data_IF_171359036911
#
_entry.id   IF_171359036911
#
_cell.length_a   1.000
_cell.length_b   1.000
_cell.length_c   1.000
_cell.angle_alpha   90.00
_cell.angle_beta   90.00
_cell.angle_gamma   90.00
#
_symmetry.space_group_name_H-M   'P 1'
#
loop_
_entity.id
_entity.type
_entity.pdbx_description
1 polymer ?
#
# COMPACT_ATOMS: atom_id res chain seq x y z
N UNK A 1 -8.31 10.86 22.63
CA UNK A 1 -8.21 9.14 22.39
C UNK A 1 -7.86 8.48 23.52
N UNK A 2 -8.80 7.24 23.87
CA UNK A 2 -8.14 6.61 24.84
C UNK A 2 -7.23 5.75 24.82
N UNK A 3 -6.24 5.33 25.23
CA UNK A 3 -4.57 4.85 25.25
C UNK A 3 -5.15 3.53 24.18
N UNK A 4 -5.97 2.90 24.13
CA UNK A 4 -6.46 1.57 23.93
C UNK A 4 -6.65 1.83 22.27
N UNK A 5 -7.06 2.73 21.66
CA UNK A 5 -7.55 3.39 20.10
C UNK A 5 -6.24 3.83 19.49
N UNK A 6 -5.93 2.76 18.48
CA UNK A 6 -5.04 3.87 17.47
C UNK A 6 -5.06 4.63 16.43
N UNK A 7 -6.43 4.45 15.97
CA UNK A 7 -7.29 5.16 14.96
C UNK A 7 -8.90 5.35 15.46
N UNK A 8 -9.30 6.13 14.50
CA UNK A 8 -10.63 7.02 14.92
C UNK A 8 -11.18 7.56 13.81
N UNK A 9 -12.37 8.10 13.45
CA UNK A 9 -13.06 9.37 12.83
C UNK A 9 -12.54 10.27 12.55
N UNK A 10 -11.37 10.71 13.36
CA UNK A 10 -10.89 12.26 13.03
C UNK A 10 -9.32 11.89 13.11
N UNK A 11 -9.13 10.55 12.69
CA UNK A 11 -7.52 9.96 12.38
C UNK A 11 -7.71 11.21 11.37
N UNK A 12 -5.64 11.71 11.26
CA UNK A 12 -5.12 12.63 10.25
C UNK A 12 -3.74 12.04 9.96
N UNK A 13 -3.73 11.97 8.54
CA UNK A 13 -2.12 10.99 8.51
C UNK A 13 -0.81 11.58 7.20
N UNK A 14 0.23 11.52 7.40
CA UNK A 14 0.77 11.98 6.49
C UNK A 14 1.62 10.98 5.95
N UNK A 15 1.15 10.76 4.40
CA UNK A 15 1.68 9.90 3.72
C UNK A 15 3.29 10.19 3.29
N UNK A 16 3.87 9.20 3.70
CA UNK A 16 5.47 9.77 3.08
C UNK A 16 5.63 8.73 1.80
N UNK A 17 6.19 9.36 1.18
CA UNK A 17 6.20 8.94 -0.31
C UNK A 17 5.08 9.38 -1.41
N UNK A 18 5.14 9.60 -2.54
CA UNK A 18 4.33 10.16 -3.57
C UNK A 18 3.51 8.77 -3.96
N UNK A 19 2.54 8.21 -3.35
CA UNK A 19 1.52 7.31 -3.88
C UNK A 19 0.41 7.46 -4.08
N UNK A 20 0.18 7.83 -5.29
CA UNK A 20 -1.34 8.50 -5.82
C UNK A 20 -2.27 7.58 -5.21
N UNK A 21 -1.87 6.52 -5.62
CA UNK A 21 -3.21 5.42 -5.56
C UNK A 21 -3.65 4.61 -3.91
N UNK A 22 -2.47 4.80 -3.60
CA UNK A 22 -2.66 4.67 -2.01
C UNK A 22 -3.45 5.62 -1.53
N UNK A 23 -3.08 6.69 -1.40
CA UNK A 23 -3.42 8.07 -1.34
C UNK A 23 -5.15 7.73 -1.61
N UNK A 24 -5.43 7.67 -2.77
CA UNK A 24 -6.98 7.93 -3.66
C UNK A 24 -7.23 6.42 -2.80
N UNK A 25 -6.98 5.16 -2.80
CA UNK A 25 -7.57 4.10 -1.27
C UNK A 25 -8.13 4.53 -0.56
N UNK A 26 -7.26 5.62 0.36
CA UNK A 26 -7.74 5.77 1.42
C UNK A 26 -8.55 6.47 1.61
N UNK A 27 -8.59 7.72 0.71
CA UNK A 27 -9.75 8.74 0.88
C UNK A 27 -11.29 8.01 -0.33
N UNK A 28 -11.21 7.10 -0.71
CA UNK A 28 -12.23 6.58 -1.72
C UNK A 28 -13.16 5.60 -0.03
N UNK A 29 -12.05 5.20 1.07
CA UNK A 29 -12.23 4.36 2.10
C UNK A 29 -13.22 5.25 2.92
N UNK A 30 -12.38 6.68 3.03
CA UNK A 30 -12.96 7.70 4.24
C UNK A 30 -14.38 8.00 3.76
N UNK A 31 -14.69 8.33 2.40
CA UNK A 31 -15.82 8.64 1.96
C UNK A 31 -16.82 7.56 2.08
N UNK A 32 -16.34 6.57 1.61
CA UNK A 32 -17.27 5.20 1.67
C UNK A 32 -17.62 5.05 3.62
N UNK A 33 -16.78 5.67 4.48
CA UNK A 33 -17.14 5.27 6.29
C UNK A 33 -18.01 6.79 5.74
N UNK A 34 -17.91 7.99 5.23
CA UNK A 34 -19.00 9.17 5.85
C UNK A 34 -18.15 9.90 6.31
N UNK A 35 -17.09 9.58 6.20
CA UNK A 35 -15.83 10.99 7.05
C UNK A 35 -16.00 12.09 6.63
N UNK A 36 -16.00 13.24 7.56
CA UNK A 36 -16.09 14.61 7.35
C UNK A 36 -15.03 15.36 6.44
N UNK A 37 -13.95 14.82 6.98
CA UNK A 37 -12.45 15.02 5.90
C UNK A 37 -11.52 14.12 6.16
N UNK A 38 -11.40 13.89 4.84
CA UNK A 38 -10.17 13.06 4.62
C UNK A 38 -9.05 12.94 5.64
N UNK A 39 -9.03 11.59 5.69
CA UNK A 39 -7.90 10.62 6.28
C UNK A 39 -6.37 11.82 6.15
N UNK A 40 -5.87 11.72 4.89
CA UNK A 40 -4.68 12.23 4.55
C UNK A 40 -4.47 13.96 4.09
N UNK A 41 -3.66 14.36 5.69
CA UNK A 41 -3.32 15.45 5.64
C UNK A 41 -2.94 16.34 4.83
N UNK A 42 -1.50 15.69 4.32
CA UNK A 42 -0.34 15.97 3.58
C UNK A 42 0.33 14.96 3.35
N UNK A 43 1.28 15.17 2.08
CA UNK A 43 2.19 13.92 1.32
C UNK A 43 3.69 14.45 1.77
N UNK A 44 4.44 14.03 2.02
CA UNK A 44 6.06 14.21 2.02
C UNK A 44 6.30 13.95 0.37
N UNK A 45 7.12 14.15 -0.34
CA UNK A 45 7.90 14.22 -1.50
C UNK A 45 9.05 14.77 -1.47
N UNK A 46 10.56 14.33 -1.00
CA UNK A 46 11.45 14.58 -0.96
C UNK A 46 12.08 15.28 -2.66
N UNK A 47 11.55 14.72 -3.27
CA UNK A 47 12.23 15.50 -4.82
C UNK A 47 11.58 16.81 -4.92
N UNK A 48 10.05 16.90 -4.34
CA UNK A 48 9.15 18.27 -4.83
C UNK A 48 8.27 18.94 -3.70
N UNK A 49 7.84 20.03 -4.19
CA UNK A 49 6.95 20.79 -2.94
C UNK A 49 5.86 20.83 -4.26
N UNK A 50 4.72 21.16 -3.71
CA UNK A 50 3.24 21.26 -4.40
C UNK A 50 2.40 20.70 -4.02
N UNK A 51 1.34 19.80 -4.73
CA UNK A 51 -0.28 19.51 -4.47
C UNK A 51 -0.33 18.44 -5.31
N UNK A 52 -1.00 17.35 -4.73
CA UNK A 52 -1.33 15.81 -5.09
C UNK A 52 -3.04 16.42 -5.50
N UNK A 53 -3.45 16.39 -7.08
CA UNK A 53 -5.33 16.13 -7.13
C UNK A 53 -5.40 14.78 -7.20
N UNK A 54 -6.47 14.63 -6.12
CA UNK A 54 -7.18 13.33 -5.68
C UNK A 54 -8.98 13.89 -5.86
N UNK A 55 -9.57 12.94 -5.59
CA UNK A 55 -10.91 12.60 -5.13
C UNK A 55 -11.41 12.61 -4.15
N UNK A 56 -12.50 13.10 -3.63
CA UNK A 56 -13.03 12.71 -2.42
C UNK A 56 -15.03 12.84 -2.92
N UNK A 57 -15.11 11.35 -3.19
CA UNK A 57 -16.36 11.01 -3.50
C UNK A 57 -15.95 11.68 -5.05
N UNK A 58 -17.09 12.09 -5.86
CA UNK A 58 -16.86 13.02 -6.78
C UNK A 58 -16.27 14.12 -7.21
N UNK A 59 -15.47 15.00 -6.19
CA UNK A 59 -14.91 16.24 -6.02
C UNK A 59 -13.54 15.93 -5.73
N UNK A 60 -12.88 16.85 -7.02
CA UNK A 60 -11.53 17.03 -6.89
C UNK A 60 -11.29 17.88 -6.03
N UNK A 61 -10.25 16.99 -4.98
CA UNK A 61 -9.68 18.18 -4.03
C UNK A 61 -7.92 18.10 -4.50
N UNK A 62 -7.48 18.94 -3.43
CA UNK A 62 -5.87 19.38 -3.66
C UNK A 62 -5.09 18.91 -2.20
N UNK A 63 -4.47 18.17 -1.90
CA UNK A 63 -4.06 18.10 -1.05
C UNK A 63 -2.24 18.36 -1.00
N UNK A 64 -1.97 19.23 0.05
CA UNK A 64 -0.24 19.68 -0.08
C UNK A 64 0.43 18.40 0.01
N UNK A 65 1.48 18.72 -0.40
CA UNK A 65 3.06 18.06 -0.65
C UNK A 65 4.04 18.64 -0.20
N UNK A 66 5.06 18.69 0.37
CA UNK A 66 6.30 18.69 0.73
C UNK A 66 7.56 17.87 1.15
N UNK A 67 8.47 18.44 0.79
CA UNK A 67 10.04 17.95 0.38
C UNK A 67 10.66 17.27 2.43
N UNK A 68 9.75 17.78 3.18
CA UNK A 68 10.72 17.94 4.59
C UNK A 68 8.96 17.25 5.24
N UNK A 69 9.21 16.58 6.12
CA UNK A 69 8.09 15.92 7.21
C UNK A 69 7.76 16.74 8.41
N UNK A 70 9.29 17.73 8.99
CA UNK A 70 8.88 19.18 9.81
C UNK A 70 8.15 19.97 9.16
N UNK A 71 7.79 20.37 7.64
CA UNK A 71 7.34 21.20 7.41
C UNK A 71 5.49 21.03 6.91
N UNK A 72 5.32 19.47 7.39
CA UNK A 72 4.51 19.06 7.12
C UNK A 72 3.53 18.91 8.73
N UNK A 73 4.26 18.44 9.36
CA UNK A 73 3.84 18.10 10.91
C UNK A 73 3.44 19.88 11.42
N UNK A 74 4.60 20.61 10.99
CA UNK A 74 4.58 22.11 11.39
C UNK A 74 3.34 22.64 11.23
N UNK A 75 2.96 22.26 9.74
CA UNK A 75 1.81 22.83 9.21
C UNK A 75 0.31 21.98 9.04
N UNK A 76 -0.03 20.33 9.61
CA UNK A 76 -0.46 19.46 9.72
C UNK A 76 -0.47 19.08 11.16
N UNK A 77 -0.58 19.91 12.30
CA UNK A 77 -0.38 19.44 13.67
C UNK A 77 -1.44 18.87 14.31
N UNK A 78 -2.46 18.61 13.79
CA UNK A 78 -3.74 17.20 13.48
C UNK A 78 -3.21 15.97 13.25
N UNK A 79 -2.30 16.03 12.54
CA UNK A 79 -2.11 14.53 11.96
C UNK A 79 -1.17 13.84 12.81
N UNK A 80 -1.60 12.71 13.35
CA UNK A 80 -0.96 12.41 14.55
C UNK A 80 -0.21 10.53 13.66
N UNK A 81 -1.20 10.23 12.25
CA UNK A 81 -0.68 9.25 11.88
C UNK A 81 0.75 9.51 10.94
N UNK A 82 1.59 8.55 11.08
CA UNK A 82 2.58 8.58 9.40
C UNK A 82 2.49 7.25 8.85
N UNK A 83 2.31 7.25 7.63
CA UNK A 83 2.35 6.02 6.51
C UNK A 83 3.46 5.57 5.19
N UNK A 84 4.34 5.12 6.19
CA UNK A 84 5.40 5.52 5.77
C UNK A 84 6.08 4.14 4.60
N UNK A 85 5.91 4.78 3.04
CA UNK A 85 6.17 3.81 1.64
C UNK A 85 7.35 4.23 1.30
N UNK A 86 8.38 4.90 2.59
CA UNK A 86 10.18 4.76 2.28
C UNK A 86 10.32 3.21 1.65
N UNK A 87 11.43 3.30 0.76
CA UNK A 87 11.57 1.82 0.40
C UNK A 87 12.88 1.47 1.82
N UNK A 88 13.23 0.36 1.73
CA UNK A 88 13.88 -0.47 2.81
C UNK A 88 15.35 0.07 3.20
N UNK A 89 16.01 0.82 2.50
CA UNK A 89 17.08 1.70 2.74
C UNK A 89 16.91 2.61 2.98
N UNK A 90 15.81 3.35 3.61
CA UNK A 90 15.64 4.52 3.33
C UNK A 90 14.31 4.64 5.07
N UNK A 91 13.50 3.88 4.96
CA UNK A 91 12.26 3.69 5.84
C UNK A 91 13.05 3.67 7.43
N UNK A 92 14.20 3.44 7.98
CA UNK A 92 14.96 3.87 9.29
C UNK A 92 14.72 5.19 9.69
N UNK A 93 15.65 5.85 8.29
CA UNK A 93 15.65 6.81 8.66
C UNK A 93 14.60 7.95 8.83
N UNK A 94 13.67 7.77 7.73
CA UNK A 94 11.72 8.58 8.05
C UNK A 94 11.18 7.91 8.78
N UNK A 95 11.23 6.60 9.74
CA UNK A 95 10.69 6.45 10.58
C UNK A 95 11.39 7.07 11.66
N UNK A 96 12.43 6.88 12.07
CA UNK A 96 13.47 7.98 13.01
C UNK A 96 13.09 8.84 13.32
N UNK A 97 13.09 9.74 11.97
CA UNK A 97 12.57 11.42 12.06
C UNK A 97 10.95 11.73 12.40
N UNK A 98 10.48 10.72 12.14
CA UNK A 98 8.97 10.62 12.19
C UNK A 98 8.51 10.55 13.89
N UNK A 99 9.64 9.04 14.82
CA UNK A 99 9.37 9.51 15.86
C UNK A 99 10.02 10.61 16.96
N UNK A 100 10.84 10.85 16.23
CA UNK A 100 11.06 12.33 16.98
C UNK A 100 10.18 13.57 16.95
N UNK A 101 9.15 13.11 16.01
CA UNK A 101 8.34 14.86 15.94
C UNK A 101 7.38 14.45 17.49
N UNK A 102 6.89 15.89 17.80
CA UNK A 102 5.86 15.62 18.98
C UNK A 102 4.48 15.43 18.53
N UNK A 103 3.79 15.87 17.24
CA UNK A 103 2.58 14.98 17.16
C UNK A 103 2.12 13.69 16.51
N UNK A 104 3.57 13.06 16.11
CA UNK A 104 3.20 11.55 15.45
C UNK A 104 3.74 11.03 16.27
N UNK A 105 1.94 9.93 16.61
CA UNK A 105 2.07 8.58 17.85
C UNK A 105 2.18 7.67 16.80
N UNK A 106 1.35 7.41 15.48
CA UNK A 106 1.42 6.03 15.26
C UNK A 106 2.30 5.95 13.95
N UNK A 107 3.22 4.99 13.45
CA UNK A 107 3.96 4.63 12.15
C UNK A 107 3.97 3.90 11.49
N UNK A 108 2.89 3.65 10.78
CA UNK A 108 3.19 2.25 9.90
C UNK A 108 3.92 2.23 8.96
N UNK A 109 5.59 1.18 9.25
CA UNK A 109 5.97 0.95 8.18
C UNK A 109 6.26 0.21 7.03
N UNK A 110 5.71 0.26 5.17
CA UNK A 110 5.44 -0.43 4.94
C UNK A 110 6.48 -1.58 4.01
N UNK A 111 7.69 -0.65 3.95
CA UNK A 111 8.50 -1.39 3.81
C UNK A 111 9.20 -3.09 4.18
N UNK A 112 9.16 -3.94 3.05
CA UNK A 112 10.07 -5.21 3.42
C UNK A 112 11.36 -4.76 3.10
N UNK A 113 11.53 -5.87 3.93
CA UNK A 113 13.15 -6.06 3.85
C UNK A 113 14.59 -5.04 4.37
N UNK A 114 13.82 -4.15 5.74
CA UNK A 114 14.18 -4.00 6.27
C UNK A 114 15.56 -4.94 7.18
N UNK A 115 16.53 -4.55 7.51
CA UNK A 115 18.21 -4.54 8.49
C UNK A 115 17.33 -4.94 9.81
N UNK A 116 17.56 -6.40 10.23
CA UNK A 116 16.72 -6.88 11.82
C UNK A 116 17.27 -5.69 12.86
N UNK A 117 18.77 -5.45 12.85
CA UNK A 117 19.04 -4.29 13.94
C UNK A 117 18.43 -2.89 14.07
N UNK A 118 18.23 -2.47 12.63
CA UNK A 118 17.47 -0.88 12.30
C UNK A 118 15.54 -1.75 12.95
N UNK A 119 15.10 -2.00 12.92
CA UNK A 119 13.62 -2.96 13.36
C UNK A 119 13.93 -2.61 15.19
N UNK A 120 15.03 -3.37 15.91
CA UNK A 120 15.06 -3.55 17.18
C UNK A 120 15.32 -2.35 17.65
N UNK A 121 16.50 -1.12 16.77
CA UNK A 121 16.55 0.06 17.20
C UNK A 121 15.33 0.96 17.31
N UNK A 122 14.19 0.83 15.90
CA UNK A 122 12.98 1.75 15.80
C UNK A 122 12.07 1.00 17.05
N UNK A 123 11.86 -0.27 17.35
CA UNK A 123 10.68 -0.61 18.37
C UNK A 123 11.50 -0.27 19.49
N UNK A 124 12.82 -0.55 19.82
CA UNK A 124 12.98 0.02 21.37
C UNK A 124 12.76 1.53 21.59
N UNK A 125 13.15 2.64 20.33
CA UNK A 125 13.06 4.02 20.22
C UNK A 125 11.31 4.37 20.46
N UNK A 126 10.62 3.90 20.05
CA UNK A 126 9.46 3.61 19.83
C UNK A 126 9.06 3.61 21.45
N UNK A 127 9.20 2.48 21.52
CA UNK A 127 8.82 2.24 22.91
C UNK A 127 9.18 3.26 24.23
N UNK A 128 10.04 3.50 24.01
CA UNK A 128 10.92 4.93 24.75
C UNK A 128 9.83 5.99 24.56
N UNK A 129 10.08 6.24 23.10
CA UNK A 129 8.78 7.02 23.14
C UNK A 129 7.20 7.34 23.33
N UNK A 130 6.94 6.69 23.76
CA UNK A 130 5.13 6.43 23.97
C UNK A 130 4.82 5.92 22.31
N UNK A 131 5.22 5.61 22.12
CA UNK A 131 4.91 5.55 20.26
C UNK A 131 4.79 4.37 19.85
N UNK A 132 3.68 4.18 18.74
CA UNK A 132 3.26 2.86 17.81
C UNK A 132 3.97 2.55 16.47
N UNK A 133 4.30 1.65 16.28
CA UNK A 133 5.28 1.00 14.75
C UNK A 133 3.93 0.08 14.35
N UNK A 134 3.66 -0.09 13.52
CA UNK A 134 2.97 -1.49 12.37
C UNK A 134 3.82 -1.48 11.52
N UNK A 135 4.71 -2.77 11.48
CA UNK A 135 5.11 -3.16 10.71
C UNK A 135 6.86 -3.03 11.34
N UNK A 136 8.11 -3.14 10.48
CA UNK A 136 8.14 -3.53 9.19
C UNK A 136 7.56 -4.14 8.27
N UNK A 137 7.25 -4.76 6.97
CA UNK A 137 6.78 -5.33 5.73
C UNK A 137 4.88 -6.03 6.49
N UNK A 138 4.65 -5.12 6.11
CA UNK A 138 3.22 -4.99 6.50
C UNK A 138 2.49 -3.81 5.47
N UNK A 139 1.02 -4.61 5.38
CA UNK A 139 0.07 -3.50 4.52
C UNK A 139 -0.11 -2.45 5.00
N UNK A 140 -0.35 -2.61 6.77
CA UNK A 140 -0.73 -1.77 7.59
C UNK A 140 -2.10 -2.81 8.34
N UNK A 141 -3.51 -1.98 8.58
CA UNK A 141 -4.34 -2.33 9.37
C UNK A 141 -5.61 -0.92 8.99
N UNK A 142 -6.62 -1.43 9.65
CA UNK A 142 -7.92 -0.31 9.54
C UNK A 142 -8.21 -0.89 10.85
N UNK A 143 -9.00 0.62 11.15
CA UNK A 143 -10.00 0.49 11.79
C UNK A 143 -11.63 0.38 10.95
N UNK A 144 -12.21 -0.46 11.03
CA UNK A 144 -13.68 -0.26 10.27
C UNK A 144 -13.97 0.77 10.43
N UNK A 145 -15.11 1.68 9.24
CA UNK A 145 -16.05 3.06 9.58
C UNK A 145 -15.11 4.22 10.21
N UNK A 146 -13.77 4.04 10.02
CA UNK A 146 -13.04 5.01 10.83
C UNK A 146 -11.75 5.74 10.06
N UNK A 147 -10.73 4.23 9.46
CA UNK A 147 -9.13 4.83 9.08
C UNK A 147 -8.63 3.84 8.50
N UNK A 148 -8.04 3.85 7.52
CA UNK A 148 -7.56 2.36 6.36
C UNK A 148 -5.80 3.06 6.50
N UNK A 149 -4.78 2.32 6.64
CA UNK A 149 -3.31 2.73 6.12
C UNK A 149 -3.04 2.08 5.21
N UNK A 150 -3.12 3.29 4.13
CA UNK A 150 -2.28 2.83 2.78
C UNK A 150 -3.59 1.98 2.14
N UNK A 151 -2.99 0.67 1.43
CA UNK A 151 -3.16 -0.55 0.80
C UNK A 151 -4.46 -1.21 1.52
N UNK A 152 -4.42 -1.45 2.92
CA UNK A 152 -5.35 -2.11 3.11
C UNK A 152 -6.94 -2.67 3.14
N UNK A 153 -6.89 -4.03 2.60
CA UNK A 153 -8.52 -3.91 2.64
C UNK A 153 -8.31 -3.95 0.70
N UNK A 154 -8.09 -3.00 0.05
CA UNK A 154 -7.68 -3.22 -1.68
C UNK A 154 -8.43 -2.16 -2.07
N UNK A 155 -9.33 -2.76 -3.07
CA UNK A 155 -10.17 -1.31 -3.61
C UNK A 155 -11.19 -1.59 -3.55
N UNK A 156 -11.99 -0.21 -3.77
CA UNK A 156 -13.24 0.01 -3.00
C UNK A 156 -14.29 -1.17 -3.34
N UNK A 157 -14.35 -1.95 -4.24
CA UNK A 157 -15.12 -3.09 -4.48
C UNK A 157 -14.73 -4.35 -2.92
N UNK A 158 -14.09 -4.51 -3.04
CA UNK A 158 -13.54 -5.46 -2.11
C UNK A 158 -13.91 -4.86 -0.21
N UNK A 159 -13.31 -3.41 0.00
CA UNK A 159 -14.05 -2.80 1.11
C UNK A 159 -15.59 -2.94 1.61
N UNK A 160 -16.40 -2.87 -0.42
CA UNK A 160 -17.62 -2.98 0.28
C UNK A 160 -18.49 -4.39 0.23
N UNK A 161 -17.69 -5.31 -0.32
CA UNK A 161 -18.03 -6.56 -0.53
C UNK A 161 -17.97 -7.35 0.68
N UNK A 162 -17.25 -6.89 1.61
CA UNK A 162 -16.23 -6.80 3.20
C UNK A 162 -16.76 -6.24 4.80
N UNK A 163 -17.78 -5.17 3.89
CA UNK A 163 -18.74 -4.09 4.57
C UNK A 163 -17.46 -3.53 5.70
N UNK A 164 -16.30 -3.16 5.37
CA UNK A 164 -15.27 -2.32 6.29
C UNK A 164 -15.58 -1.06 6.27
N UNK A 165 -16.84 -0.60 5.95
CA UNK A 165 -17.16 0.65 5.62
C UNK A 165 -17.95 1.26 7.36
N UNK A 166 -18.16 -0.36 8.14
CA UNK A 166 -18.68 -0.02 9.04
C UNK A 166 -17.91 -0.62 10.15
N UNK A 167 -18.26 -0.54 11.50
CA UNK A 167 -17.49 -1.49 12.49
C UNK A 167 -18.75 -2.72 12.78
N UNK A 168 -17.58 -3.73 13.18
CA UNK A 168 -18.35 -4.47 13.36
C UNK A 168 -18.09 -4.89 15.35
N UNK A 169 -17.75 -6.54 15.88
CA UNK A 169 -17.12 -6.55 17.18
C UNK A 169 -16.10 -7.28 17.11
N UNK A 170 -15.37 -7.43 16.13
CA UNK A 170 -14.16 -8.77 16.03
C UNK A 170 -12.65 -8.07 15.74
N UNK A 171 -12.08 -8.11 16.67
CA UNK A 171 -10.42 -7.37 16.80
C UNK A 171 -9.56 -8.54 16.24
N UNK A 172 -8.84 -8.00 14.99
CA UNK A 172 -7.71 -9.00 14.48
C UNK A 172 -6.56 -8.44 14.19
N UNK A 173 -5.76 -9.10 14.91
CA UNK A 173 -4.52 -9.13 14.71
C UNK A 173 -3.58 -10.62 13.86
N UNK A 174 -2.83 -10.06 12.76
CA UNK A 174 -2.10 -11.04 12.33
C UNK A 174 -0.41 -10.85 11.63
N UNK A 175 0.41 -11.43 11.96
CA UNK A 175 1.55 -11.77 11.20
C UNK A 175 1.77 -11.67 9.74
N UNK A 176 0.94 -11.77 8.49
CA UNK A 176 0.81 -11.98 6.79
C UNK A 176 -0.44 -10.85 7.25
N UNK A 177 0.44 -9.65 6.20
CA UNK A 177 -0.42 -8.53 5.28
C UNK A 177 -1.10 -9.14 4.68
N UNK A 178 -0.59 -10.41 3.60
CA UNK A 178 -1.51 -10.99 2.30
C UNK A 178 -2.56 -11.64 2.92
N UNK A 179 -2.46 -12.40 4.09
CA UNK A 179 -4.08 -13.24 5.23
C UNK A 179 -4.56 -12.13 5.64
N UNK A 180 -4.55 -10.69 5.79
CA UNK A 180 -4.93 -9.78 6.26
C UNK A 180 -6.86 -9.79 5.73
N UNK A 181 -6.38 -9.69 4.24
CA UNK A 181 -7.80 -9.31 3.65
C UNK A 181 -8.65 -10.63 3.74
N UNK A 182 -7.91 -11.70 3.52
CA UNK A 182 -8.73 -13.07 3.72
C UNK A 182 -9.17 -13.25 5.12
N UNK A 183 -8.30 -13.33 6.01
CA UNK A 183 -8.97 -12.82 7.44
C UNK A 183 -10.19 -11.90 7.52
N UNK A 184 -10.36 -10.61 6.78
CA UNK A 184 -11.58 -10.18 6.69
C UNK A 184 -12.67 -10.48 5.95
N UNK A 185 -12.25 -11.22 5.20
CA UNK A 185 -13.56 -12.02 4.34
C UNK A 185 -13.91 -12.77 5.39
N UNK A 186 -13.39 -14.33 5.86
CA UNK A 186 -14.02 -15.03 6.94
C UNK A 186 -14.18 -14.58 7.69
N UNK A 187 -13.87 -13.55 8.56
CA UNK A 187 -14.75 -12.99 9.59
C UNK A 187 -16.12 -12.02 9.13
N UNK A 188 -16.00 -11.87 8.27
CA UNK A 188 -17.34 -11.04 7.64
C UNK A 188 -18.48 -11.95 7.07
N UNK A 189 -17.35 -12.95 6.70
CA UNK A 189 -18.83 -14.12 6.75
C UNK A 189 -18.98 -14.98 7.46
N UNK A 190 -18.47 -14.87 9.06
CA UNK A 190 -18.84 -15.76 10.32
C UNK A 190 -19.24 -14.75 11.45
N UNK A 191 -19.72 -13.44 10.99
CA UNK A 191 -19.77 -12.68 12.38
C UNK A 191 -20.13 -11.40 11.85
N UNK A 192 -20.60 -10.14 12.91
CA UNK A 192 -20.78 -8.91 12.16
C UNK A 192 -19.67 -7.80 11.39
N UNK A 193 -18.47 -8.77 11.79
CA UNK A 193 -17.34 -8.57 10.95
C UNK A 193 -16.26 -7.72 11.87
N UNK A 194 -15.08 -6.88 11.07
CA UNK A 194 -14.32 -6.64 11.89
C UNK A 194 -14.64 -5.67 12.33
N UNK A 195 -14.05 -5.26 13.54
CA UNK A 195 -13.98 -4.02 14.21
C UNK A 195 -12.59 -2.72 14.03
N UNK A 196 -11.66 -3.63 14.31
CA UNK A 196 -10.17 -3.09 13.98
C UNK A 196 -9.23 -4.36 13.73
N UNK A 197 -8.64 -4.22 12.65
CA UNK A 197 -7.69 -5.31 11.91
C UNK A 197 -6.49 -4.56 11.62
N UNK A 198 -5.24 -5.35 12.61
CA UNK A 198 -3.74 -4.99 11.95
C UNK A 198 -3.18 -6.07 11.49
N UNK A 199 -1.75 -6.34 10.61
CA UNK A 199 -1.02 -6.33 10.37
C UNK A 199 0.50 -6.12 10.93
N UNK A 200 0.98 -7.09 11.72
CA UNK A 200 2.11 -6.31 12.24
C UNK A 200 3.27 -6.74 11.73
N UNK A 201 3.31 -7.73 10.55
CA UNK A 201 4.48 -7.24 9.83
C UNK A 201 4.71 -8.58 9.78
N UNK A 202 5.71 -8.93 8.75
CA UNK A 202 6.31 -10.49 8.40
C UNK A 202 8.08 -10.80 8.95
N UNK A 203 8.37 -9.61 9.66
CA UNK A 203 9.64 -9.54 10.05
C UNK A 203 9.69 -9.92 11.26
N UNK A 204 11.00 -10.24 11.79
CA UNK A 204 11.65 -10.68 12.73
C UNK A 204 11.06 -10.14 14.15
N UNK A 205 11.64 -8.87 13.90
CA UNK A 205 11.12 -7.86 15.08
C UNK A 205 10.37 -6.70 14.91
N UNK A 206 8.86 -6.81 14.84
CA UNK A 206 7.99 -6.13 14.46
C UNK A 206 7.75 -4.94 15.23
N UNK A 207 7.30 -4.22 15.01
CA UNK A 207 8.20 -3.18 15.86
C UNK A 207 6.82 -2.61 16.98
N UNK A 208 5.64 -3.35 16.56
CA UNK A 208 4.50 -3.89 17.76
C UNK A 208 4.21 -5.12 17.33
N UNK A 209 3.76 -6.11 18.52
CA UNK A 209 3.79 -7.36 18.78
C UNK A 209 2.18 -8.16 18.80
N UNK A 210 2.18 -9.07 18.55
CA UNK A 210 0.90 -9.71 18.49
C UNK A 210 0.32 -9.82 19.83
N UNK A 211 0.90 -9.73 20.77
CA UNK A 211 0.13 -9.28 22.20
C UNK A 211 0.14 -7.92 22.53
N UNK A 212 0.66 -6.89 22.05
CA UNK A 212 0.41 -5.20 21.93
C UNK A 212 -0.85 -5.14 21.70
N UNK A 213 -1.29 -5.62 20.43
CA UNK A 213 -2.66 -5.26 20.07
C UNK A 213 -3.60 -5.83 20.37
N UNK A 214 -3.69 -7.15 21.19
CA UNK A 214 -4.33 -7.98 21.68
C UNK A 214 -4.94 -7.46 22.95
N UNK A 215 -4.09 -6.80 23.67
CA UNK A 215 -4.31 -6.14 24.88
C UNK A 215 -5.00 -4.74 24.27
N UNK A 216 -4.75 -4.22 23.61
CA UNK A 216 -5.67 -2.93 23.30
C UNK A 216 -7.18 -3.30 22.83
N UNK A 217 -6.94 -4.75 22.50
CA UNK A 217 -8.32 -5.14 21.68
C UNK A 217 -9.11 -5.65 23.35
N UNK A 218 -8.80 -6.30 24.36
CA UNK A 218 -8.96 -6.26 25.70
C UNK A 218 -9.62 -4.94 26.26
N UNK A 219 -8.72 -4.15 26.19
CA UNK A 219 -9.48 -3.18 26.85
C UNK A 219 -10.61 -2.07 26.00
N UNK A 220 -10.15 -2.22 24.76
CA UNK A 220 -11.39 -1.52 24.27
C UNK A 220 -12.76 -2.03 24.06
N UNK A 221 -13.64 -1.30 24.67
CA UNK A 221 -15.22 -2.04 24.94
C UNK A 221 -16.09 -2.65 23.73
N UNK A 222 -15.98 -1.86 22.93
CA UNK A 222 -16.62 -2.22 21.39
C UNK A 222 -16.36 -3.23 20.69
N UNK A 223 -15.01 -4.13 21.34
CA UNK A 223 -14.12 -5.22 20.71
C UNK A 223 -14.60 -6.36 21.81
N UNK A 224 -15.56 -7.58 21.20
CA UNK A 224 -16.21 -8.87 21.77
C UNK A 224 -15.60 -9.92 21.82
N UNK A 225 -14.74 -10.21 20.89
CA UNK A 225 -13.87 -11.18 20.71
C UNK A 225 -12.80 -10.76 19.58
N UNK A 226 -11.88 -11.27 19.86
CA UNK A 226 -10.61 -11.42 18.98
C UNK A 226 -9.98 -12.64 18.27
N UNK A 227 -9.11 -12.28 17.09
CA UNK A 227 -8.69 -13.44 15.90
C UNK A 227 -7.72 -12.88 15.81
N UNK A 228 -6.67 -14.07 16.30
CA UNK A 228 -5.67 -13.85 15.73
C UNK A 228 -4.78 -15.20 14.68
N UNK A 229 -4.03 -14.75 13.97
CA UNK A 229 -3.54 -15.40 12.58
C UNK A 229 -1.61 -15.03 13.11
N UNK A 230 -1.04 -15.87 13.46
CA UNK A 230 0.32 -16.46 13.66
C UNK A 230 1.00 -17.23 13.17
N UNK A 231 2.38 -17.40 13.12
CA UNK A 231 3.07 -17.80 11.96
C UNK A 231 4.11 -18.77 12.31
N UNK A 232 4.72 -19.68 11.72
CA UNK A 232 5.96 -20.94 12.55
C UNK A 232 7.23 -19.73 12.39
N UNK A 233 7.97 -20.10 13.35
CA UNK A 233 8.91 -19.09 13.52
C UNK A 233 9.15 -17.85 14.74
N UNK A 234 9.92 -18.14 15.37
CA UNK A 234 10.04 -17.30 16.38
C UNK A 234 9.20 -17.49 17.19
N UNK A 235 8.87 -17.14 18.65
CA UNK A 235 8.28 -17.09 20.04
C UNK A 235 7.04 -16.18 20.34
N UNK A 236 6.65 -15.32 19.07
CA UNK A 236 5.92 -13.95 19.67
C UNK A 236 4.47 -14.74 20.29
N UNK A 237 3.72 -16.13 20.16
CA UNK A 237 3.22 -16.29 20.31
C UNK A 237 2.71 -16.94 21.35
N UNK A 238 4.12 -16.86 22.16
CA UNK A 238 3.93 -17.42 23.51
C UNK A 238 4.02 -16.25 24.49
N UNK A 239 3.95 -15.25 23.90
CA UNK A 239 3.54 -13.87 24.79
C UNK A 239 1.85 -13.96 25.13
N UNK A 240 1.25 -14.17 23.96
CA UNK A 240 0.08 -14.75 23.94
C UNK A 240 -0.29 -15.74 25.01
N UNK A 241 0.30 -16.94 24.79
CA UNK A 241 0.20 -17.84 25.84
C UNK A 241 0.40 -16.98 27.60
N UNK A 242 1.18 -16.27 27.70
CA UNK A 242 1.53 -15.85 28.97
C UNK A 242 0.51 -15.29 29.45
N UNK A 243 0.43 -13.79 28.64
CA UNK A 243 -1.04 -13.18 28.84
C UNK A 243 -2.40 -13.64 29.32
N UNK A 244 -2.29 -14.97 28.64
CA UNK A 244 -4.14 -15.66 28.78
C UNK A 244 -3.74 -16.19 30.08
N UNK A 245 -2.16 -17.21 30.37
CA UNK A 245 -2.60 -17.66 31.30
C UNK A 245 -2.70 -16.55 32.96
N UNK A 246 -2.00 -15.28 32.41
CA UNK A 246 -1.83 -14.19 33.52
C UNK A 246 -3.33 -13.30 33.72
N UNK A 247 -4.23 -14.01 32.99
CA UNK A 247 -5.67 -13.83 33.91
C UNK A 247 -5.76 -11.68 32.35
N UNK A 248 -5.01 -11.96 31.77
CA UNK A 248 -4.70 -10.12 31.25
C UNK A 248 -5.43 -10.32 30.12
N UNK A 249 -5.98 -11.17 28.98
CA UNK A 249 -6.42 -11.53 28.04
C UNK A 249 -8.02 -12.10 28.34
N UNK A 250 -9.14 -12.16 28.43
CA UNK A 250 -10.25 -12.55 29.37
C UNK A 250 -11.11 -12.31 27.98
N UNK A 251 -11.77 -11.74 27.16
CA UNK A 251 -12.18 -11.92 26.21
C UNK A 251 -11.84 -13.20 24.86
N UNK A 252 -12.73 -13.96 24.20
CA UNK A 252 -12.88 -15.01 23.70
C UNK A 252 -11.76 -14.84 22.53
N UNK A 253 -10.69 -15.29 22.67
CA UNK A 253 -9.64 -15.67 21.62
C UNK A 253 -9.30 -16.61 20.47
N UNK A 254 -10.07 -16.72 19.41
CA UNK A 254 -9.75 -17.56 18.32
C UNK A 254 -8.37 -17.47 17.80
N UNK A 255 -7.77 -18.66 17.82
CA UNK A 255 -6.21 -18.46 17.46
C UNK A 255 -5.77 -19.73 15.98
N UNK A 256 -5.17 -18.88 15.30
CA UNK A 256 -4.78 -19.88 14.27
C UNK A 256 -2.96 -19.77 13.90
N UNK A 257 -2.13 -20.92 13.95
CA UNK A 257 -0.47 -20.38 13.81
C UNK A 257 -0.59 -20.97 12.33
N UNK A 258 0.02 -20.37 11.17
CA UNK A 258 -0.21 -20.63 9.83
C UNK A 258 1.35 -21.77 9.57
N UNK A 259 1.87 -22.24 8.63
CA UNK A 259 3.30 -23.51 8.87
C UNK A 259 3.33 -24.83 9.03
N UNK A 260 1.63 -25.84 9.44
CA UNK A 260 2.20 -26.75 9.72
C UNK A 260 2.73 -27.75 8.70
N UNK A 261 2.66 -27.47 7.34
CA UNK A 261 3.03 -27.66 6.30
C UNK A 261 4.79 -28.27 6.67
N UNK A 262 5.46 -27.19 7.77
CA UNK A 262 7.08 -27.38 7.65
C UNK A 262 7.38 -28.76 8.26
N UNK A 263 6.82 -29.59 8.80
CA UNK A 263 6.93 -30.60 9.38
C UNK A 263 7.22 -32.20 8.42
N UNK A 264 6.87 -31.44 7.30
CA UNK A 264 6.53 -32.54 6.30
C UNK A 264 8.14 -32.60 5.23
N UNK A 265 8.74 -31.26 5.68
CA UNK A 265 9.62 -31.60 5.17
C UNK A 265 10.86 -32.12 5.56
N UNK A 266 11.51 -32.37 4.85
CA UNK A 266 13.44 -32.99 5.55
C UNK A 266 14.38 -32.18 6.05
N UNK A 267 14.13 -31.19 6.40
CA UNK A 267 14.75 -29.78 6.54
C UNK A 267 14.32 -28.00 6.88
N UNK A 268 15.26 -27.32 7.50
CA UNK A 268 14.58 -25.59 7.81
C UNK A 268 14.60 -25.58 6.91
N UNK A 269 13.17 -25.02 6.22
CA UNK A 269 12.65 -24.22 5.26
C UNK A 269 12.29 -23.03 5.90
N UNK A 270 13.05 -22.07 5.10
CA UNK A 270 12.79 -20.56 4.80
C UNK A 270 11.40 -20.16 4.44
N UNK A 271 10.53 -20.01 5.19
CA UNK A 271 9.29 -19.50 4.06
C UNK A 271 9.35 -17.72 3.94
N UNK A 272 8.49 -17.83 3.21
CA UNK A 272 8.64 -16.18 2.06
C UNK A 272 8.65 -15.11 3.18
N UNK A 273 8.24 -15.15 4.21
CA UNK A 273 8.80 -14.10 5.44
C UNK A 273 9.51 -14.12 5.97
N UNK A 274 10.59 -12.91 6.20
CA UNK A 274 11.95 -13.49 7.28
C UNK A 274 11.50 -13.77 8.24
N UNK A 275 10.57 -13.64 8.82
CA UNK A 275 10.78 -14.24 10.21
C UNK A 275 9.96 -15.68 10.24
N UNK A 276 9.24 -16.15 8.94
CA UNK A 276 9.28 -17.49 8.94
C UNK A 276 9.84 -18.67 8.80
N UNK A 277 10.60 -19.43 9.97
CA UNK A 277 11.56 -19.75 9.93
C UNK A 277 11.50 -20.43 11.26
N UNK A 278 11.36 -22.05 11.55
CA UNK A 278 12.05 -22.50 12.35
C UNK A 278 12.74 -23.39 12.72
N UNK A 279 14.01 -22.76 13.96
CA UNK A 279 15.30 -23.01 14.40
C UNK A 279 15.43 -24.15 15.47
N UNK A 280 14.32 -24.48 16.15
CA UNK A 280 13.76 -25.65 16.88
C UNK A 280 12.15 -25.90 17.37
N UNK A 281 12.24 -26.95 17.92
CA UNK A 281 10.78 -27.43 18.17
C UNK A 281 9.92 -26.38 18.57
N UNK A 282 10.23 -25.36 19.43
CA UNK A 282 8.73 -25.08 20.40
C UNK A 282 8.86 -23.37 19.11
N UNK A 283 9.51 -23.15 18.45
CA UNK A 283 9.08 -22.44 16.80
C UNK A 283 8.38 -23.11 15.88
N UNK A 284 7.78 -24.24 16.07
CA UNK A 284 6.68 -24.74 15.01
C UNK A 284 5.19 -24.40 15.10
N UNK A 285 4.75 -24.61 14.09
CA UNK A 285 2.97 -23.66 14.30
C UNK A 285 2.19 -24.66 15.38
N UNK A 286 2.83 -26.17 14.92
CA UNK A 286 2.34 -26.96 16.18
C UNK A 286 2.20 -26.89 17.76
N UNK A 287 3.46 -26.91 18.25
CA UNK A 287 4.04 -26.29 19.57
C UNK A 287 3.31 -24.94 19.83
N UNK A 288 2.85 -24.20 19.09
CA UNK A 288 2.55 -23.19 19.40
C UNK A 288 1.02 -22.73 19.22
N UNK A 289 0.53 -23.42 18.88
CA UNK A 289 -1.21 -24.22 18.09
C UNK A 289 -1.21 -24.96 19.70
N UNK A 290 -0.40 -25.67 20.14
CA UNK A 290 -1.02 -26.60 21.50
C UNK A 290 -0.70 -25.77 22.76
N UNK A 291 0.39 -24.68 22.48
CA UNK A 291 0.35 -23.95 23.49
C UNK A 291 -0.56 -22.89 24.15
N UNK A 292 -0.96 -22.25 23.05
CA UNK A 292 -2.52 -21.31 22.79
C UNK A 292 -3.53 -21.95 23.52
N UNK A 293 -4.04 -23.44 22.85
CA UNK A 293 -5.15 -24.28 23.15
C UNK A 293 -4.72 -24.60 24.59
N UNK A 294 -3.82 -25.10 25.30
CA UNK A 294 -3.23 -25.02 26.76
C UNK A 294 -3.46 -23.72 27.76
N UNK A 295 -3.51 -22.60 26.93
CA UNK A 295 -3.64 -21.57 27.84
C UNK A 295 -5.31 -21.02 27.31
N UNK A 296 -6.06 -21.92 26.89
CA UNK A 296 -7.60 -21.26 26.87
C UNK A 296 -8.39 -20.76 25.43
N UNK A 297 -7.04 -20.22 24.65
CA UNK A 297 -7.27 -19.62 23.11
C UNK A 297 -8.31 -20.97 22.38
N UNK A 298 -8.71 -20.86 21.83
CA UNK A 298 -9.74 -21.82 20.75
C UNK A 298 -8.80 -21.68 19.09
N UNK A 299 -8.80 -22.62 19.14
CA UNK A 299 -7.50 -23.11 18.37
C UNK A 299 -8.33 -24.09 17.09
N UNK A 300 -8.66 -24.09 16.39
CA UNK A 300 -9.54 -25.07 15.15
C UNK A 300 -8.12 -26.07 14.82
N UNK A 301 -8.63 -27.40 14.80
CA UNK A 301 -7.91 -28.22 13.99
C UNK A 301 -6.92 -28.30 12.31
N UNK A 302 -7.93 -27.52 11.51
CA UNK A 302 -7.28 -26.83 10.03
C UNK A 302 -7.25 -25.22 10.20
N UNK A 303 -6.76 -24.82 9.66
CA UNK A 303 -7.10 -23.36 8.62
C UNK A 303 -8.50 -23.12 8.10
N UNK A 304 -9.21 -24.35 7.48
CA UNK A 304 -10.36 -24.62 7.09
C UNK A 304 -11.74 -24.42 7.85
N UNK A 305 -11.53 -24.62 8.95
CA UNK A 305 -12.60 -24.58 9.99
C UNK A 305 -12.22 -23.23 11.24
N UNK A 306 -11.50 -22.56 10.91
CA UNK A 306 -11.07 -21.21 11.44
C UNK A 306 -12.15 -20.57 10.73
N UNK A 307 -12.94 -20.11 10.13
CA UNK A 307 -14.48 -19.73 10.03
C UNK A 307 -15.52 -20.22 10.60
N UNK A 308 -15.71 -21.39 10.79
CA UNK A 308 -16.80 -22.26 12.07
C UNK A 308 -16.50 -21.83 12.95
N UNK A 309 -15.64 -21.90 14.07
CA UNK A 309 -14.83 -21.35 15.07
C UNK A 309 -15.65 -19.87 15.20
N UNK A 310 -14.45 -18.98 14.62
CA UNK A 310 -15.05 -17.53 14.74
C UNK A 310 -16.64 -17.42 14.63
N UNK A 311 -17.40 -18.19 14.04
CA UNK A 311 -19.20 -18.28 14.46
C UNK A 311 -19.31 -18.71 15.10
N UNK A 312 -19.06 -20.11 15.89
CA UNK A 312 -19.25 -20.66 16.75
C UNK A 312 -19.28 -19.95 18.43
N UNK A 313 -18.34 -19.01 18.55
CA UNK A 313 -17.92 -17.71 19.47
C UNK A 313 -18.80 -16.78 19.55
N UNK A 314 -19.30 -15.91 17.87
CA UNK A 314 -19.60 -14.81 17.56
C UNK A 314 -21.00 -15.39 18.68
N UNK A 315 -21.94 -16.63 17.60
CA UNK A 315 -23.25 -17.05 18.32
C UNK A 315 -23.10 -16.85 19.60
N UNK A 316 -22.41 -17.72 20.32
CA UNK A 316 -22.31 -17.59 21.57
C UNK A 316 -22.44 -16.31 21.92
N UNK A 317 -21.90 -15.69 21.97
CA UNK A 317 -21.92 -14.51 22.41
C UNK A 317 -23.02 -13.20 21.84
N UNK A 318 -23.47 -13.50 20.91
CA UNK A 318 -24.91 -13.20 20.56
C UNK A 318 -26.31 -13.36 21.57
N UNK A 319 -25.66 -14.97 21.60
CA UNK A 319 -26.83 -15.54 22.80
C UNK A 319 -26.55 -14.75 24.20
N UNK A 320 -24.81 -14.86 24.43
CA UNK A 320 -24.88 -14.35 25.88
C UNK A 320 -26.09 -12.98 26.03
N UNK A 321 -26.43 -12.51 24.52
CA UNK A 321 -26.44 -10.61 25.08
C UNK A 321 -24.88 -9.78 24.94
N UNK A 322 -23.83 -10.09 24.49
CA UNK A 322 -22.78 -9.31 24.62
C UNK A 322 -22.70 -8.52 23.10
N UNK A 323 -23.06 -9.02 22.34
CA UNK A 323 -23.34 -8.54 21.08
C UNK A 323 -24.81 -8.17 20.46
N UNK A 324 -24.73 -6.42 20.29
CA UNK A 324 -26.18 -6.30 20.40
C UNK A 324 -25.82 -6.05 18.14
N UNK A 325 -27.20 -6.81 17.65
CA UNK A 325 -27.32 -6.67 16.49
C UNK A 325 -27.52 -5.09 15.71
N UNK A 326 -26.80 -4.44 14.50
CA UNK A 326 -27.07 -3.28 14.33
C UNK A 326 -27.16 -3.26 13.04
N UNK A 327 -28.24 -2.58 12.42
CA UNK A 327 -28.98 -2.16 11.35
C UNK A 327 -27.45 -1.97 10.61
N UNK A 328 -27.97 -2.78 9.07
CA UNK A 328 -26.71 -2.52 7.99
C UNK A 328 -27.63 -1.18 7.20
N UNK A 329 -26.55 -0.36 6.92
CA UNK A 329 -26.31 0.75 6.58
C UNK A 329 -25.53 0.90 5.16
N UNK A 330 -26.34 1.19 4.12
CA UNK A 330 -26.20 1.31 2.63
C UNK A 330 -24.79 2.58 2.45
N UNK A 331 -23.56 1.77 1.77
CA UNK A 331 -22.25 2.68 1.55
C UNK A 331 -22.71 4.10 0.62
N UNK A 332 -22.13 4.80 0.68
CA UNK A 332 -22.26 5.71 -0.46
C UNK A 332 -21.43 5.45 -1.64
N UNK A 333 -22.37 5.82 -2.48
CA UNK A 333 -21.98 5.66 -4.20
C UNK A 333 -20.89 6.01 -4.58
N UNK A 334 -19.73 5.72 -5.14
CA UNK A 334 -19.35 6.18 -5.77
C UNK A 334 -18.80 5.58 -7.34
N UNK A 335 -18.69 6.03 -8.16
CA UNK A 335 -18.29 5.98 -9.73
C UNK A 335 -17.38 5.35 -9.78
N UNK A 336 -17.66 4.56 -10.83
CA UNK A 336 -16.54 3.62 -11.24
C UNK A 336 -15.12 4.46 -11.79
N UNK A 337 -13.88 3.93 -11.51
CA UNK A 337 -12.87 4.75 -12.37
C UNK A 337 -12.96 4.68 -13.88
N UNK A 338 -13.15 5.77 -14.43
CA UNK A 338 -12.74 6.11 -16.26
C UNK A 338 -12.11 4.89 -16.53
N UNK A 339 -10.91 4.34 -16.54
CA UNK A 339 -9.78 4.20 -16.67
C UNK A 339 -10.29 2.49 -16.54
N UNK A 340 -10.91 2.07 -15.56
CA UNK A 340 -11.14 0.79 -15.26
C UNK A 340 -12.26 0.20 -15.97
N UNK A 341 -13.31 1.38 -16.02
CA UNK A 341 -14.77 1.12 -16.92
C UNK A 341 -14.11 0.78 -18.46
N UNK A 342 -13.31 1.53 -18.57
CA UNK A 342 -12.78 1.39 -20.20
C UNK A 342 -11.88 0.11 -20.76
N UNK A 343 -11.23 -0.51 -19.41
CA UNK A 343 -10.45 -1.75 -19.46
C UNK A 343 -11.01 -2.74 -19.50
N UNK A 344 -12.36 -2.90 -18.86
CA UNK A 344 -13.63 -3.63 -18.49
C UNK A 344 -14.49 -4.18 -19.70
N UNK A 345 -14.60 -2.68 -20.91
CA UNK A 345 -15.36 -2.37 -22.12
C UNK A 345 -17.02 -2.00 -21.57
N UNK A 346 -17.05 -1.42 -20.72
CA UNK A 346 -18.30 -0.70 -20.13
C UNK A 346 -18.57 0.44 -20.52
N UNK A 347 -17.62 1.15 -20.94
CA UNK A 347 -17.99 2.36 -21.97
C UNK A 347 -16.65 2.35 -23.15
N UNK A 348 -17.25 2.87 -23.87
CA UNK A 348 -16.30 3.54 -25.25
C UNK A 348 -15.83 4.74 -25.08
N UNK A 349 -15.16 5.13 -25.42
CA UNK A 349 -14.31 6.71 -25.57
C UNK A 349 -13.82 6.96 -27.18
N UNK A 350 -14.17 7.81 -28.05
CA UNK A 350 -14.07 8.36 -29.53
C UNK A 350 -12.48 8.43 -28.71
N UNK A 351 -10.99 8.04 -29.86
CA UNK A 351 -10.02 8.62 -30.48
C UNK A 351 -10.77 10.21 -30.71
N UNK A 352 -9.62 10.98 -30.05
CA UNK A 352 -9.31 12.40 -30.01
C UNK A 352 -8.16 12.49 -31.72
N UNK A 353 -7.66 11.80 -31.67
CA UNK A 353 -5.89 11.41 -32.38
C UNK A 353 -5.99 10.11 -33.03
N UNK A 354 -5.42 10.42 -34.36
CA UNK A 354 -5.12 8.79 -34.65
C UNK A 354 -3.37 9.14 -35.18
N UNK A 355 -2.90 8.52 -35.32
CA UNK A 355 -1.33 8.58 -34.98
C UNK A 355 -1.18 6.78 -36.39
N UNK A 356 -0.35 7.49 -37.34
CA UNK A 356 -0.30 6.18 -38.59
C UNK A 356 1.32 6.12 -38.58
N UNK A 357 2.47 7.01 -37.97
CA UNK A 357 3.81 6.95 -38.52
C UNK A 357 4.77 6.14 -37.60
N UNK A 358 3.93 6.24 -36.14
CA UNK A 358 5.02 5.65 -35.09
C UNK A 358 3.73 5.30 -33.89
N UNK A 359 4.54 4.08 -33.16
CA UNK A 359 3.84 3.69 -31.91
C UNK A 359 4.72 3.02 -31.05
N UNK A 360 4.47 3.78 -29.65
CA UNK A 360 6.02 3.66 -28.34
C UNK A 360 4.82 2.87 -27.61
N UNK A 361 4.01 2.07 -27.95
CA UNK A 361 3.16 1.80 -26.52
C UNK A 361 3.60 0.09 -26.08
N UNK A 362 4.08 -0.06 -26.89
CA UNK A 362 4.37 -1.65 -27.18
C UNK A 362 5.53 -1.76 -26.45
N UNK A 363 6.34 -3.15 -26.29
CA UNK A 363 7.74 -3.57 -26.04
C UNK A 363 8.98 -2.14 -26.64
N UNK A 364 8.59 -2.09 -27.26
CA UNK A 364 9.13 -1.10 -28.72
C UNK A 364 9.15 -0.65 -29.51
N UNK A 365 9.40 0.49 -29.90
CA UNK A 365 9.41 1.90 -30.68
C UNK A 365 9.40 1.08 -32.15
N UNK A 366 8.03 1.20 -32.76
CA UNK A 366 7.77 1.31 -34.08
C UNK A 366 7.66 2.31 -34.84
N UNK A 367 8.44 2.43 -36.10
CA UNK A 367 8.10 3.18 -37.06
C UNK A 367 7.70 3.08 -38.14
N UNK A 368 6.62 3.46 -38.59
CA UNK A 368 5.64 2.69 -39.87
C UNK A 368 5.35 1.06 -39.17
N UNK A 369 5.20 0.46 -38.26
CA UNK A 369 5.48 -0.67 -38.54
C UNK A 369 6.80 -1.44 -38.34
N UNK A 370 7.88 -0.68 -38.52
CA UNK A 370 8.93 -1.44 -38.75
C UNK A 370 9.58 -1.22 -36.74
N UNK A 371 10.17 -2.14 -36.19
CA UNK A 371 10.57 -2.20 -35.01
C UNK A 371 11.57 -1.32 -35.21
N UNK A 372 12.45 -0.34 -33.81
CA UNK A 372 13.28 0.00 -34.17
C UNK A 372 14.57 -0.61 -34.02
N UNK A 373 14.89 -1.65 -33.26
CA UNK A 373 15.74 -2.86 -33.36
C UNK A 373 16.53 -2.78 -34.94
N UNK A 374 15.14 -3.18 -35.96
CA UNK A 374 15.35 -3.70 -36.82
C UNK A 374 15.93 -2.47 -38.25
N UNK A 375 15.46 -1.34 -37.79
CA UNK A 375 16.12 -0.15 -38.53
C UNK A 375 17.13 0.08 -38.39
N UNK A 376 17.79 -0.23 -37.43
CA UNK A 376 19.44 -0.17 -36.96
C UNK A 376 20.02 -1.27 -37.28
N UNK A 377 19.66 -2.77 -37.28
CA UNK A 377 20.07 -4.22 -37.06
C UNK A 377 20.43 -3.90 -39.36
N UNK A 378 19.22 -3.38 -39.75
CA UNK A 378 19.36 -3.50 -41.47
C UNK A 378 19.72 -2.32 -42.22
N UNK A 379 20.36 -1.18 -40.87
CA UNK A 379 21.45 -0.07 -41.19
C UNK A 379 20.62 1.12 -42.39
N UNK A 380 19.29 1.40 -41.69
CA UNK A 380 18.08 1.87 -42.93
C UNK A 380 18.90 3.22 -42.88
N UNK A 381 19.55 4.41 -41.56
CA UNK A 381 19.89 5.35 -41.91
C UNK A 381 18.82 6.43 -41.84
N UNK A 382 19.41 7.57 -41.53
CA UNK A 382 18.80 8.78 -41.38
C UNK A 382 17.71 9.09 -42.66
N UNK A 383 17.70 8.50 -43.83
CA UNK A 383 16.75 8.88 -44.78
C UNK A 383 15.84 7.70 -45.52
N UNK A 384 16.14 6.56 -45.13
CA UNK A 384 15.57 5.49 -44.71
C UNK A 384 14.20 5.97 -43.27
N UNK A 385 14.60 6.14 -41.60
CA UNK A 385 14.29 6.62 -40.87
C UNK A 385 12.79 7.69 -41.41
N UNK A 386 13.21 9.09 -42.60
CA UNK A 386 12.50 9.39 -43.16
C UNK A 386 11.34 9.22 -43.93
N UNK A 387 11.92 8.32 -45.01
CA UNK A 387 11.00 7.33 -45.64
C UNK A 387 10.11 6.60 -44.68
N UNK A 388 10.13 6.17 -44.14
CA UNK A 388 9.32 5.47 -42.94
C UNK A 388 8.44 6.61 -42.18
N UNK A 389 8.58 7.47 -41.80
CA UNK A 389 8.02 8.71 -40.88
C UNK A 389 7.04 9.06 -41.72
N UNK A 390 7.68 9.89 -42.81
CA UNK A 390 7.01 10.66 -43.62
C UNK A 390 6.38 10.18 -44.71
N UNK A 391 6.78 8.72 -45.39
CA UNK A 391 5.69 8.59 -46.42
C UNK A 391 5.90 6.75 -46.06
N UNK A 392 6.03 6.54 -44.65
CA UNK A 392 5.39 5.44 -44.60
C UNK A 392 5.63 3.79 -45.45
N UNK A 393 6.87 3.79 -45.62
CA UNK A 393 7.57 3.18 -46.57
C UNK A 393 9.10 3.00 -45.93
N UNK A 394 9.48 1.69 -46.60
CA UNK A 394 10.81 1.40 -46.40
C UNK A 394 11.42 1.67 -48.34
N UNK A 395 11.99 2.83 -48.29
CA UNK A 395 12.69 3.10 -49.98
C UNK A 395 13.99 2.38 -49.69
N UNK A 396 13.95 2.51 -51.24
CA UNK A 396 15.16 1.66 -51.66
C UNK A 396 16.50 2.36 -50.98
N UNK A 397 17.71 1.66 -51.53
CA UNK A 397 18.79 2.31 -50.85
C UNK A 397 19.25 3.69 -51.65
N UNK A 398 19.03 3.96 -52.99
CA UNK A 398 19.12 5.45 -53.54
C UNK A 398 18.32 5.98 -53.03
N UNK A 399 17.37 6.38 -52.82
CA UNK A 399 16.49 7.32 -52.25
C UNK A 399 16.66 7.67 -50.92
N UNK A 400 17.06 6.79 -50.24
CA UNK A 400 17.44 6.89 -48.67
C UNK A 400 18.67 7.84 -48.28
N UNK A 401 19.82 7.30 -49.38
CA UNK A 401 21.02 7.98 -49.44
C UNK A 401 20.77 9.57 -50.66
N UNK A 402 19.89 9.55 -51.71
CA UNK A 402 19.19 10.74 -52.31
C UNK A 402 18.56 11.70 -50.65
N UNK A 403 17.45 11.75 -49.98
CA UNK A 403 17.62 12.45 -49.02
C UNK A 403 18.39 12.47 -47.62
N UNK A 404 19.38 11.76 -47.79
CA UNK A 404 20.71 12.18 -46.66
C UNK A 404 21.45 12.95 -47.50
N UNK A 405 22.12 12.73 -49.02
CA UNK A 405 22.59 14.04 -49.51
C UNK A 405 21.66 15.20 -49.57
N UNK A 406 20.50 15.33 -49.96
CA UNK A 406 19.78 16.64 -50.31
C UNK A 406 20.12 17.57 -48.60
N UNK A 407 19.86 16.77 -47.52
CA UNK A 407 20.04 17.28 -45.98
C UNK A 407 21.40 17.40 -45.98
N UNK A 408 22.52 17.01 -46.29
CA UNK A 408 24.08 17.32 -46.57
C UNK A 408 23.99 19.06 -47.50
N UNK A 409 23.58 18.88 -48.22
CA UNK A 409 23.32 19.77 -49.42
C UNK A 409 23.06 21.34 -49.15
N UNK A 410 21.64 21.18 -47.79
CA UNK A 410 21.03 21.98 -47.11
C UNK A 410 21.51 22.64 -46.03
N UNK A 411 22.54 21.56 -45.57
CA UNK A 411 22.74 22.17 -44.18
C UNK A 411 22.70 23.47 -43.49
N UNK A 412 23.83 24.46 -44.48
CA UNK A 412 24.03 25.56 -44.06
C UNK A 412 24.27 26.52 -45.37
N UNK A 413 23.63 27.64 -45.53
CA UNK A 413 24.08 28.90 -47.02
C UNK A 413 24.78 30.18 -46.07
N UNK A 414 25.54 29.98 -44.78
CA UNK A 414 26.27 31.51 -44.57
C UNK A 414 25.15 32.19 -44.02
N UNK A 415 25.58 33.04 -43.05
CA UNK A 415 24.71 33.49 -41.87
C UNK A 415 24.14 34.62 -42.57
N UNK A 416 24.13 35.26 -43.82
CA UNK A 416 23.44 36.30 -44.34
C UNK A 416 22.01 35.96 -45.30
N UNK A 417 21.68 35.07 -45.09
CA UNK A 417 20.08 34.20 -45.35
C UNK A 417 19.29 34.54 -44.26
N UNK A 418 18.02 35.01 -44.66
CA UNK A 418 17.17 35.15 -43.35
C UNK A 418 17.05 34.53 -42.36
N UNK A 419 16.81 33.55 -42.24
CA UNK A 419 16.98 32.25 -41.11
C UNK A 419 18.01 32.53 -40.44
N UNK A 420 19.54 32.28 -40.88
CA UNK A 420 20.34 31.99 -40.10
C UNK A 420 20.43 33.62 -39.87
N UNK A 421 20.11 34.80 -40.05
CA UNK A 421 20.20 36.13 -39.75
C UNK A 421 19.59 36.16 -38.31
N UNK A 422 18.12 35.70 -38.52
CA UNK A 422 17.02 35.51 -37.48
C UNK A 422 17.83 35.00 -36.54
N UNK A 423 17.82 33.57 -36.68
CA UNK A 423 18.46 32.65 -35.46
C UNK A 423 19.45 33.36 -34.51
N UNK A 424 20.91 33.96 -35.67
CA UNK A 424 21.88 34.76 -34.82
C UNK A 424 21.39 35.89 -33.81
N UNK A 425 20.15 36.95 -34.21
CA UNK A 425 20.26 37.85 -33.74
C UNK A 425 19.34 37.37 -32.49
N UNK A 426 18.70 36.27 -32.83
CA UNK A 426 17.64 35.74 -31.20
C UNK A 426 18.58 35.19 -30.23
N UNK A 427 19.48 34.44 -30.47
CA UNK A 427 21.13 34.07 -30.06
C UNK A 427 21.13 35.00 -29.48
N UNK A 428 21.96 36.19 -30.10
CA UNK A 428 22.28 37.29 -29.15
C UNK A 428 21.39 38.36 -28.61
N UNK A 429 20.38 37.97 -28.35
CA UNK A 429 19.49 38.59 -27.44
C UNK A 429 18.86 37.51 -26.50
N UNK A 430 19.89 36.44 -26.37
CA UNK A 430 20.15 35.69 -24.99
C UNK A 430 19.02 34.90 -24.78
N UNK A 431 18.54 34.08 -26.05
CA UNK A 431 17.78 33.12 -26.01
C UNK A 431 18.55 32.03 -26.56
N UNK A 432 17.58 30.62 -25.78
CA UNK A 432 17.76 29.54 -25.63
C UNK A 432 17.90 28.94 -26.93
N UNK A 433 18.84 27.89 -27.39
CA UNK A 433 18.69 27.29 -28.87
C UNK A 433 17.35 26.49 -29.63
N UNK A 434 16.41 26.85 -28.76
CA UNK A 434 15.19 26.25 -29.07
C UNK A 434 14.34 27.50 -29.93
N UNK A 435 14.12 28.43 -29.24
CA UNK A 435 14.25 29.76 -29.46
C UNK A 435 14.49 30.52 -30.65
N UNK A 436 15.69 30.21 -30.48
CA UNK A 436 17.09 30.46 -31.56
C UNK A 436 16.43 30.05 -32.82
N UNK A 437 16.48 28.64 -33.01
CA UNK A 437 16.06 27.78 -34.10
C UNK A 437 14.63 28.11 -34.80
#
# INVERSE_FOLDING_TARGET
MEDYELFNEKTRAIVYGNQQRAIQRMLDFDYLCRREKPSVAAVINPTRDGYIKVFFGTKEILIPMYRKLEDAVARHPEADVMVNFSSYRSAYQTTKEALETDTIRTIAVIAEGVPERYERELAYLAKEKGKWIIGPATVGGLRAGAFKIGNTGGAIDNLKSLKLYRPGSVGLVSVSGGMVNEMFNIIQQNSDGVYEGIAIGGDRYPGSTLVDHLLRYEQNPDIKMMVMLGEVGGTKEYEVVEALKAGKITKPLVAWVTGTGGKVFPGEVQFGHAGAKSGSANESADAKAAALREAGAIVPNSFDELGDMIKQVYEKLKEEGKIVEKEEVEPPVVPLDYDKALKEGMIRKPRNFICTISNDRGEELMYAGIPISKVIEDDIGIGGVVGLLWFKKLLPEYARKFIELAIMITADHGPAVSGAHNAIITSRAGKDIIDAL
#
